data_IF_932323130657
#
_entry.id   IF_932323130657
#
_cell.length_a   1.000
_cell.length_b   1.000
_cell.length_c   1.000
_cell.angle_alpha   90.00
_cell.angle_beta   90.00
_cell.angle_gamma   90.00
#
_symmetry.space_group_name_H-M   'P 1'
#
loop_
_entity.id
_entity.type
_entity.pdbx_description
1 polymer ?
#
# COMPACT_ATOMS: atom_id res chain seq x y z
N UNK A 1 -1.40 8.05 -24.45
CA UNK A 1 -2.24 7.24 -25.38
C UNK A 1 -0.99 7.91 -26.73
N UNK A 2 0.12 7.28 -26.60
CA UNK A 2 0.91 8.08 -27.86
C UNK A 2 1.05 6.74 -29.01
N UNK A 3 1.17 5.82 -28.79
CA UNK A 3 0.64 4.67 -29.86
C UNK A 3 -0.92 4.19 -30.29
N UNK A 4 -1.74 4.84 -29.91
CA UNK A 4 -3.07 4.05 -29.88
C UNK A 4 -3.23 5.96 -31.06
N UNK A 5 -2.94 5.83 -32.17
CA UNK A 5 -3.36 6.96 -32.97
C UNK A 5 -4.41 7.28 -33.50
N UNK A 6 -5.44 6.02 -33.68
CA UNK A 6 -7.18 6.50 -34.01
C UNK A 6 -8.09 6.99 -32.72
N UNK A 7 -7.16 6.26 -31.39
CA UNK A 7 -7.72 6.67 -30.31
C UNK A 7 -8.96 5.70 -30.26
N UNK A 8 -9.28 5.28 -30.84
CA UNK A 8 -10.54 3.70 -31.01
C UNK A 8 -10.47 2.94 -29.51
N UNK A 9 -9.23 3.02 -28.67
CA UNK A 9 -9.02 2.15 -27.50
C UNK A 9 -8.73 0.78 -28.10
N UNK A 10 -8.23 0.40 -28.70
CA UNK A 10 -7.89 -0.92 -29.22
C UNK A 10 -6.83 -0.83 -30.42
N UNK A 11 -5.53 -0.73 -29.76
CA UNK A 11 -4.44 -1.30 -30.55
C UNK A 11 -4.78 -2.25 -31.57
N UNK A 12 -4.04 -1.70 -32.76
CA UNK A 12 -3.73 -2.54 -33.61
C UNK A 12 -2.77 -3.56 -34.04
N UNK A 13 -2.21 -4.41 -34.33
CA UNK A 13 -0.58 -5.16 -34.11
C UNK A 13 0.34 -3.71 -34.25
N UNK A 14 0.13 -2.70 -35.35
CA UNK A 14 1.23 -2.35 -35.69
C UNK A 14 1.60 -0.74 -34.48
N UNK A 15 0.03 -0.76 -33.97
CA UNK A 15 0.11 0.84 -32.99
C UNK A 15 0.83 -0.26 -31.71
N UNK A 16 0.50 -1.91 -31.53
CA UNK A 16 1.26 -2.37 -30.27
C UNK A 16 2.56 -3.07 -30.22
N UNK A 17 3.24 -3.13 -31.44
CA UNK A 17 4.58 -3.00 -31.60
C UNK A 17 5.35 -1.49 -31.63
N UNK A 18 4.78 -0.52 -31.99
CA UNK A 18 5.08 0.91 -31.40
C UNK A 18 4.65 1.29 -30.18
N UNK A 19 4.18 0.76 -29.75
CA UNK A 19 3.36 1.11 -28.28
C UNK A 19 4.87 -0.02 -27.21
N UNK A 20 5.55 -0.96 -27.25
CA UNK A 20 6.17 -1.87 -27.14
C UNK A 20 7.67 -1.16 -27.30
N UNK A 21 8.04 -0.59 -28.54
CA UNK A 21 9.24 -0.02 -28.51
C UNK A 21 9.18 1.32 -28.05
N UNK A 22 7.86 2.00 -27.38
CA UNK A 22 8.09 3.28 -26.65
C UNK A 22 8.06 2.77 -25.29
N UNK A 23 7.59 1.57 -24.66
CA UNK A 23 8.01 1.10 -23.64
C UNK A 23 9.46 0.87 -23.35
N UNK A 24 9.95 0.37 -24.46
CA UNK A 24 11.93 -0.17 -24.25
C UNK A 24 12.48 1.18 -24.05
N UNK A 25 12.48 2.26 -24.87
CA UNK A 25 13.15 3.30 -24.88
C UNK A 25 12.97 4.51 -23.47
N UNK A 26 11.81 4.02 -22.97
CA UNK A 26 11.60 4.52 -21.71
C UNK A 26 12.49 4.09 -20.52
N UNK A 27 12.21 2.99 -20.55
CA UNK A 27 13.00 1.84 -20.30
C UNK A 27 14.49 1.93 -19.86
N UNK A 28 15.06 2.11 -21.13
CA UNK A 28 16.25 2.59 -21.36
C UNK A 28 16.51 3.67 -21.05
N UNK A 29 15.56 4.54 -20.45
CA UNK A 29 15.88 5.92 -19.88
C UNK A 29 16.01 7.07 -20.82
N UNK A 30 15.43 6.82 -21.49
CA UNK A 30 15.24 8.03 -22.86
C UNK A 30 14.02 8.40 -22.62
N UNK A 31 13.60 10.32 -22.75
CA UNK A 31 12.47 10.58 -22.82
C UNK A 31 11.87 10.51 -24.36
N UNK A 32 10.20 9.84 -24.05
CA UNK A 32 9.83 9.87 -25.05
C UNK A 32 8.88 11.37 -25.95
N UNK A 33 9.69 11.23 -27.02
CA UNK A 33 8.89 12.36 -28.02
C UNK A 33 7.90 12.59 -27.70
N UNK A 34 7.20 14.18 -27.47
CA UNK A 34 5.87 14.32 -27.45
C UNK A 34 4.75 13.83 -28.35
N UNK A 35 5.11 14.08 -29.75
CA UNK A 35 4.49 13.24 -30.63
C UNK A 35 5.43 12.55 -31.42
N UNK A 36 5.28 10.99 -32.16
CA UNK A 36 5.55 9.82 -32.65
C UNK A 36 5.51 10.49 -33.91
N UNK A 37 7.21 10.48 -34.42
CA UNK A 37 7.19 10.74 -35.85
C UNK A 37 6.87 9.79 -36.73
N UNK A 38 6.45 10.83 -37.46
CA UNK A 38 5.69 10.02 -38.81
C UNK A 38 6.36 8.85 -39.64
N UNK A 39 7.61 8.22 -39.42
CA UNK A 39 8.62 7.41 -40.51
C UNK A 39 8.23 5.65 -39.67
N UNK A 40 7.31 6.19 -38.23
CA UNK A 40 7.26 5.12 -37.86
C UNK A 40 6.00 4.32 -38.19
N UNK A 41 4.87 4.93 -38.96
CA UNK A 41 3.97 4.36 -39.26
C UNK A 41 3.68 3.82 -40.90
N UNK A 42 5.32 4.16 -41.30
CA UNK A 42 5.44 3.90 -42.49
C UNK A 42 6.27 2.11 -42.75
N UNK A 43 6.12 1.36 -41.92
CA UNK A 43 6.81 0.26 -42.28
C UNK A 43 6.04 -1.29 -42.33
N UNK A 44 5.33 -1.16 -42.71
CA UNK A 44 4.05 -2.29 -42.85
C UNK A 44 3.71 -2.30 -44.34
N UNK A 45 3.55 -1.83 -45.05
CA UNK A 45 3.62 -1.78 -46.46
C UNK A 45 4.42 -1.99 -47.81
N UNK A 46 5.82 -1.55 -47.14
CA UNK A 46 6.96 -1.93 -48.00
C UNK A 46 7.75 -3.45 -48.19
N UNK A 47 7.73 -4.30 -47.17
CA UNK A 47 8.46 -5.58 -46.59
C UNK A 47 7.58 -6.72 -47.12
N UNK A 48 6.65 -6.68 -47.65
CA UNK A 48 5.62 -7.83 -48.30
C UNK A 48 6.36 -8.30 -49.65
N UNK A 49 7.33 -8.14 -49.85
CA UNK A 49 7.93 -8.30 -51.48
C UNK A 49 9.16 -9.08 -51.82
N UNK A 50 9.74 -9.48 -50.37
CA UNK A 50 11.26 -10.15 -50.11
C UNK A 50 11.32 -11.30 -49.09
N UNK A 51 10.77 -12.01 -49.61
CA UNK A 51 11.44 -13.63 -49.18
C UNK A 51 10.28 -14.51 -49.49
N UNK A 52 10.76 -15.36 -50.33
CA UNK A 52 9.51 -16.32 -50.99
C UNK A 52 10.52 -17.31 -52.22
N UNK A 53 11.55 -17.13 -52.44
CA UNK A 53 12.09 -18.00 -53.41
C UNK A 53 13.79 -18.35 -53.24
N UNK A 54 14.07 -19.20 -52.76
CA UNK A 54 15.51 -19.79 -52.78
C UNK A 54 15.82 -20.92 -51.95
N UNK A 55 16.37 -21.84 -52.02
CA UNK A 55 17.00 -22.60 -53.23
C UNK A 55 16.65 -24.05 -52.96
N UNK A 56 16.27 -25.50 -53.91
CA UNK A 56 17.69 -25.70 -55.25
C UNK A 56 18.65 -26.67 -54.67
N UNK A 57 18.63 -27.99 -54.74
CA UNK A 57 19.58 -28.55 -55.74
C UNK A 57 20.43 -29.12 -55.17
N UNK A 58 21.07 -30.50 -55.53
CA UNK A 58 20.97 -31.21 -56.60
C UNK A 58 21.04 -32.90 -56.27
N UNK A 59 20.67 -33.58 -57.20
CA UNK A 59 21.39 -34.33 -58.15
C UNK A 59 22.66 -34.91 -58.40
N UNK A 60 22.10 -36.42 -58.69
CA UNK A 60 23.34 -36.95 -59.53
C UNK A 60 23.98 -38.07 -58.29
N UNK A 61 24.39 -39.10 -58.31
CA UNK A 61 24.46 -39.80 -60.12
C UNK A 61 25.24 -41.25 -59.78
N UNK A 62 24.65 -42.24 -60.78
CA UNK A 62 25.29 -43.23 -61.59
C UNK A 62 26.22 -44.14 -61.08
N UNK A 63 26.83 -45.38 -61.34
CA UNK A 63 27.63 -46.28 -61.78
C UNK A 63 28.29 -47.25 -61.10
N UNK A 64 27.90 -48.24 -61.01
CA UNK A 64 29.32 -49.23 -61.63
C UNK A 64 28.15 -51.01 -62.10
N UNK A 65 28.41 -51.17 -63.23
CA UNK A 65 28.49 -52.20 -63.92
C UNK A 65 29.39 -53.03 -63.82
N UNK A 66 29.87 -53.73 -64.18
CA UNK A 66 30.99 -54.91 -64.88
C UNK A 66 31.15 -56.02 -63.72
N UNK A 67 31.19 -57.43 -64.62
CA UNK A 67 31.02 -58.04 -65.70
C UNK A 67 31.49 -59.77 -65.92
N UNK A 68 30.78 -60.46 -65.98
CA UNK A 68 31.30 -61.00 -67.39
C UNK A 68 31.92 -62.39 -66.82
N UNK A 69 31.96 -63.33 -67.91
CA UNK A 69 30.88 -64.21 -68.69
C UNK A 69 31.47 -65.87 -68.78
N UNK A 70 30.52 -66.28 -69.81
CA UNK A 70 31.42 -67.17 -70.48
C UNK A 70 31.84 -68.57 -70.50
N UNK A 71 31.69 -69.79 -71.02
CA UNK A 71 31.38 -69.45 -73.09
C UNK A 71 30.77 -71.24 -73.67
N UNK A 72 29.73 -71.35 -74.39
CA UNK A 72 29.87 -71.10 -75.48
C UNK A 72 30.30 -73.22 -75.91
N UNK A 73 29.39 -73.30 -76.49
CA UNK A 73 29.80 -73.85 -78.38
C UNK A 73 28.02 -74.29 -78.66
N UNK A 74 27.71 -73.94 -80.22
CA UNK A 74 28.22 -74.08 -81.30
C UNK A 74 27.77 -75.74 -82.06
N UNK A 75 27.09 -75.54 -82.61
CA UNK A 75 26.66 -75.52 -84.48
C UNK A 75 25.15 -75.68 -85.01
N UNK A 76 24.21 -75.33 -85.17
CA UNK A 76 24.05 -74.61 -86.63
C UNK A 76 24.16 -75.91 -87.62
N UNK A 77 22.97 -75.98 -88.88
CA UNK A 77 21.90 -75.30 -89.16
C UNK A 77 21.34 -76.10 -89.92
N UNK A 78 20.05 -75.75 -90.08
CA UNK A 78 19.33 -75.49 -92.36
C UNK A 78 19.81 -76.95 -92.70
N UNK A 79 18.66 -77.23 -93.74
CA UNK A 79 17.36 -76.48 -94.79
C UNK A 79 17.33 -77.86 -95.30
N UNK A 80 16.21 -77.99 -95.87
CA UNK A 80 15.22 -77.90 -96.77
C UNK A 80 15.45 -78.89 -97.90
N UNK A 81 14.76 -79.99 -98.55
CA UNK A 81 14.31 -80.37 -99.89
C UNK A 81 14.18 -82.09 -100.01
N UNK A 82 13.35 -82.50 -100.23
CA UNK A 82 13.13 -82.97 -101.82
C UNK A 82 13.51 -84.32 -102.32
N UNK A 83 13.17 -85.42 -102.23
CA UNK A 83 12.78 -86.38 -103.51
C UNK A 83 12.19 -87.68 -103.01
N UNK A 84 11.05 -87.44 -104.06
CA UNK A 84 10.89 -89.82 -104.38
C UNK A 84 11.60 -90.43 -104.46
N UNK A 85 11.02 -91.61 -104.48
CA UNK A 85 10.24 -92.45 -105.30
C UNK A 85 9.98 -93.91 -104.64
N UNK A 86 8.52 -94.38 -105.56
CA UNK A 86 8.08 -95.45 -106.01
C UNK A 86 8.17 -96.61 -104.74
N UNK A 87 7.19 -98.14 -105.16
CA UNK A 87 5.93 -97.95 -105.89
C UNK A 87 5.56 -99.64 -105.77
N UNK A 88 3.97 -99.70 -105.83
CA UNK A 88 3.38 -101.08 -105.98
C UNK A 88 3.43 -102.05 -105.30
N UNK A 89 2.03 -102.30 -104.31
CA UNK A 89 1.15 -103.13 -104.37
C UNK A 89 1.38 -104.73 -104.28
N UNK A 90 0.75 -105.87 -104.44
CA UNK A 90 -0.76 -105.84 -103.68
C UNK A 90 -0.95 -107.34 -102.74
N UNK A 91 -1.98 -107.06 -101.87
CA UNK A 91 -2.73 -108.58 -101.43
C UNK A 91 -2.28 -109.94 -101.02
N UNK A 92 -2.54 -109.96 -99.90
CA UNK A 92 -3.26 -111.42 -99.33
C UNK A 92 -3.40 -111.91 -98.20
N UNK A 93 -4.81 -112.12 -97.63
CA UNK A 93 -5.80 -113.30 -97.03
C UNK A 93 -4.72 -114.45 -96.14
N UNK A 94 -5.59 -114.00 -94.75
CA UNK A 94 -6.01 -115.17 -93.97
C UNK A 94 -4.80 -116.37 -92.78
N UNK A 95 -4.47 -116.08 -92.15
CA UNK A 95 -4.39 -116.82 -90.90
C UNK A 95 -4.81 -116.23 -89.62
N UNK A 96 -4.99 -115.02 -89.15
CA UNK A 96 -5.02 -114.49 -87.77
C UNK A 96 -6.83 -115.80 -87.35
N UNK A 97 -5.98 -115.97 -85.87
CA UNK A 97 -6.57 -115.43 -84.74
C UNK A 97 -5.98 -115.56 -83.13
N UNK A 98 -4.77 -116.28 -83.21
CA UNK A 98 -4.46 -116.97 -81.87
C UNK A 98 -2.70 -115.67 -81.45
N UNK A 99 -2.64 -114.99 -82.07
CA UNK A 99 -1.15 -114.03 -81.80
C UNK A 99 -2.27 -113.06 -81.58
N UNK A 100 -3.38 -112.50 -81.66
CA UNK A 100 -3.90 -111.14 -81.17
C UNK A 100 -3.99 -110.86 -80.12
N UNK A 101 -4.16 -111.93 -79.59
CA UNK A 101 -5.01 -111.78 -77.89
C UNK A 101 -3.57 -111.51 -77.19
N UNK A 102 -2.51 -112.21 -77.43
CA UNK A 102 -1.57 -112.00 -76.50
C UNK A 102 -0.74 -110.86 -77.13
N UNK A 103 -0.82 -110.15 -77.99
CA UNK A 103 0.11 -109.27 -78.89
C UNK A 103 -0.91 -107.64 -77.78
N UNK A 104 -2.16 -108.16 -78.22
CA UNK A 104 -2.89 -106.89 -76.89
C UNK A 104 -2.83 -107.10 -75.34
N UNK A 105 -3.13 -108.44 -74.92
CA UNK A 105 -2.65 -108.21 -73.72
C UNK A 105 -1.61 -107.59 -73.09
N UNK A 106 -0.15 -108.14 -73.96
CA UNK A 106 0.77 -107.27 -73.34
C UNK A 106 0.90 -105.76 -73.46
N UNK A 107 0.11 -105.17 -74.92
CA UNK A 107 0.21 -104.20 -74.90
C UNK A 107 -0.87 -103.24 -73.90
N UNK A 108 -1.87 -103.74 -73.50
CA UNK A 108 -2.67 -103.11 -72.54
C UNK A 108 -2.43 -103.30 -70.67
N UNK A 109 -1.27 -104.55 -70.75
CA UNK A 109 -0.68 -104.45 -69.26
C UNK A 109 0.50 -103.62 -69.46
N UNK A 110 1.26 -103.38 -70.51
CA UNK A 110 2.24 -102.18 -70.51
C UNK A 110 1.80 -100.82 -70.66
N UNK A 111 0.47 -100.40 -71.30
CA UNK A 111 -0.30 -99.56 -71.12
C UNK A 111 -0.40 -99.06 -69.54
N UNK A 112 -1.01 -99.89 -68.90
CA UNK A 112 -1.72 -99.91 -67.78
C UNK A 112 -0.17 -99.42 -66.92
N UNK A 113 0.72 -100.28 -66.81
CA UNK A 113 2.25 -99.62 -65.83
C UNK A 113 2.74 -98.42 -66.38
N UNK A 114 2.80 -98.19 -67.86
CA UNK A 114 3.31 -96.90 -67.99
C UNK A 114 2.16 -95.71 -67.56
N UNK A 115 0.81 -96.01 -67.54
CA UNK A 115 -0.14 -95.61 -67.20
C UNK A 115 -0.16 -95.09 -65.30
N UNK A 116 -0.07 -96.17 -64.43
CA UNK A 116 0.33 -95.77 -63.08
C UNK A 116 1.96 -95.10 -63.37
N UNK A 117 2.54 -95.59 -63.63
CA UNK A 117 4.21 -95.06 -63.64
C UNK A 117 4.14 -93.22 -64.21
N UNK A 118 3.64 -92.95 -65.05
CA UNK A 118 2.91 -91.37 -65.66
C UNK A 118 1.73 -91.02 -64.24
N UNK A 119 0.99 -91.22 -63.52
CA UNK A 119 0.47 -91.00 -62.70
C UNK A 119 1.22 -90.98 -61.26
N UNK A 120 1.93 -91.79 -60.89
CA UNK A 120 2.63 -91.79 -59.62
C UNK A 120 3.88 -90.24 -59.88
N UNK A 121 4.71 -90.29 -60.88
CA UNK A 121 5.32 -89.67 -61.51
C UNK A 121 4.60 -87.97 -61.36
N UNK A 122 3.32 -87.97 -61.97
CA UNK A 122 2.25 -86.55 -62.05
C UNK A 122 2.33 -85.93 -60.27
N UNK A 123 2.04 -87.65 -59.79
CA UNK A 123 1.58 -87.69 -58.14
C UNK A 123 2.48 -87.11 -57.39
N UNK A 124 3.75 -87.25 -57.59
CA UNK A 124 5.21 -86.97 -57.19
C UNK A 124 5.46 -85.27 -57.39
N UNK A 125 5.68 -85.49 -58.52
CA UNK A 125 5.58 -84.06 -59.30
C UNK A 125 4.93 -82.24 -58.74
N UNK A 126 3.40 -83.46 -58.53
CA UNK A 126 2.10 -82.42 -57.38
C UNK A 126 2.88 -82.09 -55.61
N UNK A 127 3.37 -83.30 -55.16
CA UNK A 127 3.29 -83.46 -54.11
C UNK A 127 5.01 -82.58 -53.95
N UNK A 128 5.75 -82.64 -54.71
CA UNK A 128 6.62 -82.20 -54.55
C UNK A 128 6.60 -80.28 -54.90
N UNK A 129 5.24 -80.19 -55.89
CA UNK A 129 5.08 -78.49 -56.20
C UNK A 129 4.61 -78.04 -54.80
N UNK A 130 3.43 -78.88 -54.12
CA UNK A 130 2.19 -78.38 -52.78
C UNK A 130 3.74 -78.19 -52.10
N UNK A 131 4.47 -78.87 -51.47
CA UNK A 131 5.95 -78.99 -50.29
C UNK A 131 6.50 -77.96 -50.72
N UNK A 132 6.87 -76.99 -51.91
CA UNK A 132 7.68 -75.97 -52.13
C UNK A 132 6.70 -74.94 -52.04
N UNK A 133 5.56 -74.70 -52.47
CA UNK A 133 4.25 -73.88 -52.41
C UNK A 133 4.09 -73.77 -50.78
N UNK A 134 4.15 -74.23 -49.96
CA UNK A 134 3.80 -74.78 -48.57
C UNK A 134 4.85 -74.10 -47.89
N UNK A 135 6.22 -74.38 -48.62
CA UNK A 135 7.77 -74.32 -48.27
C UNK A 135 7.76 -72.75 -48.26
N UNK A 136 7.37 -71.71 -49.28
CA UNK A 136 7.43 -70.64 -49.75
C UNK A 136 6.21 -69.23 -49.09
N UNK A 137 5.38 -70.01 -48.61
CA UNK A 137 3.86 -69.51 -48.46
C UNK A 137 4.49 -69.68 -46.74
N UNK A 138 5.25 -70.53 -46.31
CA UNK A 138 5.61 -70.04 -44.92
C UNK A 138 7.03 -69.12 -44.67
N UNK A 139 7.55 -69.39 -45.47
CA UNK A 139 8.74 -68.19 -45.67
C UNK A 139 8.35 -66.96 -45.92
N UNK A 140 7.23 -66.58 -46.95
CA UNK A 140 6.59 -65.62 -47.32
C UNK A 140 5.98 -64.56 -45.45
N UNK A 141 5.04 -65.81 -45.08
CA UNK A 141 4.62 -65.55 -44.14
C UNK A 141 5.42 -65.12 -42.76
N UNK A 142 6.62 -65.61 -42.99
CA UNK A 142 7.71 -65.52 -41.34
C UNK A 142 8.39 -64.21 -41.90
N UNK A 143 8.24 -63.96 -43.41
CA UNK A 143 9.01 -62.48 -43.72
C UNK A 143 8.48 -61.74 -43.66
N UNK A 144 6.62 -61.26 -43.76
CA UNK A 144 5.81 -60.36 -43.39
C UNK A 144 5.87 -60.19 -42.09
N UNK A 145 5.40 -61.01 -41.34
CA UNK A 145 5.85 -61.32 -40.00
C UNK A 145 7.05 -60.74 -39.25
N UNK A 146 8.08 -60.33 -39.81
CA UNK A 146 8.65 -60.16 -39.35
C UNK A 146 9.23 -58.32 -40.36
N UNK A 147 9.04 -58.35 -41.13
CA UNK A 147 8.75 -56.57 -41.23
C UNK A 147 7.59 -55.92 -40.98
N UNK A 148 6.23 -56.62 -40.14
CA UNK A 148 5.40 -56.17 -39.66
C UNK A 148 5.93 -56.05 -37.93
N UNK A 149 6.65 -56.81 -37.19
CA UNK A 149 7.68 -56.63 -35.98
C UNK A 149 8.49 -55.45 -36.00
N UNK A 150 9.01 -55.73 -37.42
CA UNK A 150 10.33 -54.33 -37.58
C UNK A 150 9.62 -52.80 -37.27
N UNK A 151 7.89 -52.72 -37.94
CA UNK A 151 7.48 -51.82 -38.25
C UNK A 151 6.93 -51.33 -37.03
N UNK A 152 6.41 -52.39 -35.99
CA UNK A 152 5.59 -52.60 -34.65
C UNK A 152 6.80 -52.00 -33.67
N UNK A 153 8.09 -52.14 -33.76
CA UNK A 153 8.96 -52.16 -32.90
C UNK A 153 9.51 -50.54 -32.96
N UNK A 154 9.94 -50.18 -34.12
CA UNK A 154 10.10 -48.79 -34.76
C UNK A 154 9.03 -47.80 -34.35
N UNK A 155 7.84 -48.04 -34.25
CA UNK A 155 7.08 -47.05 -34.32
C UNK A 155 6.49 -47.64 -32.68
N UNK A 156 6.63 -48.29 -31.88
CA UNK A 156 6.96 -48.52 -30.09
C UNK A 156 8.49 -47.64 -29.61
N UNK A 157 9.00 -47.96 -30.51
CA UNK A 157 10.38 -47.05 -30.10
C UNK A 157 10.21 -45.60 -30.17
N UNK A 158 10.12 -45.31 -31.38
CA UNK A 158 9.14 -43.42 -31.72
C UNK A 158 8.01 -42.87 -30.73
N UNK A 159 7.46 -43.98 -30.42
CA UNK A 159 5.91 -43.39 -29.53
C UNK A 159 7.04 -43.25 -28.10
N UNK A 160 7.67 -44.18 -27.58
CA UNK A 160 8.69 -43.99 -26.42
C UNK A 160 9.14 -42.95 -26.21
N UNK A 161 9.86 -42.47 -27.57
CA UNK A 161 10.56 -41.19 -27.28
C UNK A 161 10.09 -39.95 -27.38
N UNK A 162 8.79 -39.85 -28.24
CA UNK A 162 7.96 -38.91 -27.70
C UNK A 162 6.77 -38.63 -26.38
N UNK A 163 6.82 -39.87 -25.97
CA UNK A 163 6.44 -39.84 -24.39
C UNK A 163 7.33 -39.59 -23.57
N UNK A 164 8.93 -39.97 -23.59
CA UNK A 164 9.79 -39.22 -22.54
C UNK A 164 10.21 -37.91 -23.07
N UNK A 165 10.13 -37.19 -24.23
CA UNK A 165 10.01 -35.38 -24.01
C UNK A 165 8.39 -35.28 -23.58
N UNK A 166 7.26 -35.75 -23.53
CA UNK A 166 6.19 -34.97 -23.23
C UNK A 166 6.55 -35.47 -21.31
N UNK A 167 7.13 -36.55 -20.90
CA UNK A 167 7.36 -35.97 -19.35
C UNK A 167 8.63 -35.66 -18.92
N UNK A 168 9.60 -34.99 -19.57
CA UNK A 168 10.02 -34.17 -19.32
C UNK A 168 10.04 -32.64 -19.50
N UNK A 169 8.68 -32.27 -20.65
CA UNK A 169 8.31 -31.37 -20.77
C UNK A 169 7.53 -30.92 -19.59
N UNK A 170 6.25 -32.09 -19.20
CA UNK A 170 5.62 -31.79 -17.71
C UNK A 170 6.41 -31.76 -16.39
N UNK A 171 7.59 -32.41 -16.34
CA UNK A 171 8.36 -31.85 -15.17
C UNK A 171 8.70 -31.15 -15.17
N UNK A 172 9.70 -30.35 -16.45
CA UNK A 172 9.98 -28.71 -16.72
C UNK A 172 8.25 -27.95 -15.85
N UNK A 173 7.69 -27.93 -16.73
CA UNK A 173 6.10 -27.52 -16.80
C UNK A 173 5.41 -27.34 -15.12
N UNK A 174 5.94 -28.73 -14.37
CA UNK A 174 5.43 -28.77 -13.00
C UNK A 174 6.68 -28.08 -12.10
N UNK A 175 7.87 -28.21 -12.36
CA UNK A 175 8.78 -27.19 -11.61
C UNK A 175 9.00 -26.19 -11.58
N UNK A 176 8.27 -25.10 -13.19
CA UNK A 176 8.64 -23.83 -13.50
C UNK A 176 6.60 -23.61 -12.35
N UNK A 177 5.87 -24.26 -12.35
CA UNK A 177 4.65 -23.95 -11.55
C UNK A 177 5.05 -24.22 -10.04
N UNK A 178 5.97 -25.17 -9.44
CA UNK A 178 5.82 -24.93 -8.24
C UNK A 178 6.90 -23.63 -7.95
N UNK A 179 7.93 -23.10 -8.32
CA UNK A 179 8.98 -22.23 -8.73
C UNK A 179 8.24 -21.02 -8.55
N UNK A 180 7.32 -20.79 -9.26
CA UNK A 180 6.23 -19.62 -9.43
C UNK A 180 4.86 -19.49 -7.87
N UNK A 181 4.64 -20.64 -8.03
CA UNK A 181 3.85 -20.65 -6.52
C UNK A 181 4.82 -20.13 -5.12
N UNK A 182 6.11 -21.29 -5.04
CA UNK A 182 6.76 -20.78 -4.11
C UNK A 182 6.86 -19.49 -3.99
N UNK A 183 7.62 -18.38 -5.79
CA UNK A 183 7.81 -17.17 -5.46
C UNK A 183 6.31 -15.91 -4.79
N UNK A 184 5.25 -16.47 -5.23
CA UNK A 184 3.95 -16.03 -4.79
C UNK A 184 3.49 -16.26 -3.57
N UNK A 185 4.03 -17.20 -2.92
CA UNK A 185 3.73 -17.75 -1.82
C UNK A 185 4.41 -16.79 -0.99
N UNK A 186 5.93 -16.31 -1.20
CA UNK A 186 6.91 -15.58 -0.67
C UNK A 186 6.46 -14.17 -0.78
N UNK A 187 6.07 -13.82 -2.11
CA UNK A 187 5.51 -12.57 -2.47
C UNK A 187 3.98 -12.03 -0.83
N UNK A 188 2.96 -13.03 -1.33
CA UNK A 188 2.04 -13.03 -0.05
C UNK A 188 2.19 -13.00 1.29
N UNK A 189 3.52 -13.35 1.55
CA UNK A 189 4.24 -13.65 3.09
C UNK A 189 4.43 -12.51 2.79
N UNK A 190 5.76 -11.42 2.24
CA UNK A 190 6.16 -10.44 2.79
C UNK A 190 4.90 -9.24 3.15
N UNK A 191 4.10 -9.59 1.60
CA UNK A 191 3.10 -8.08 1.63
C UNK A 191 2.12 -8.52 3.43
N UNK A 192 1.80 -9.60 3.86
CA UNK A 192 1.14 -10.00 5.22
C UNK A 192 1.68 -9.29 6.18
N UNK A 193 3.51 -9.30 5.89
CA UNK A 193 4.58 -9.30 6.57
C UNK A 193 4.69 -7.32 6.77
N UNK A 194 4.35 -7.05 5.42
CA UNK A 194 4.59 -5.32 5.52
C UNK A 194 3.21 -4.32 5.91
N UNK A 195 1.83 -5.43 5.74
CA UNK A 195 0.78 -5.01 6.01
C UNK A 195 0.90 -4.90 7.87
N UNK A 196 1.09 -5.89 8.69
CA UNK A 196 1.06 -6.18 9.81
C UNK A 196 2.29 -4.88 10.38
N UNK A 197 3.23 -4.77 10.26
CA UNK A 197 4.32 -3.94 10.46
C UNK A 197 3.79 -2.11 10.26
N UNK A 198 3.26 -2.24 9.20
CA UNK A 198 2.81 -1.32 8.85
C UNK A 198 1.51 -0.30 10.10
N UNK A 199 0.49 -1.81 10.52
CA UNK A 199 -0.29 -1.57 11.33
C UNK A 199 0.04 -1.27 12.94
N UNK A 200 1.55 -2.49 13.14
CA UNK A 200 2.24 -1.79 14.21
C UNK A 200 2.33 -0.47 14.42
N UNK A 201 3.12 -0.03 13.64
CA UNK A 201 3.95 1.19 13.77
C UNK A 201 2.34 2.26 13.53
N UNK A 202 1.16 2.13 12.92
CA UNK A 202 0.14 3.49 13.23
C UNK A 202 -0.27 3.04 14.70
N UNK A 203 -0.33 1.96 15.11
CA UNK A 203 -1.11 1.68 16.54
C UNK A 203 0.30 2.01 17.43
N UNK A 204 1.52 2.14 17.03
CA UNK A 204 2.39 2.98 17.93
C UNK A 204 2.61 4.08 18.11
N UNK A 205 2.33 4.94 17.03
CA UNK A 205 2.10 6.07 16.92
C UNK A 205 1.61 7.21 17.15
N UNK A 206 0.08 6.13 17.13
CA UNK A 206 -1.40 6.56 18.27
C UNK A 206 -1.37 6.58 19.65
N UNK A 207 -0.64 5.56 19.95
CA UNK A 207 -0.42 5.37 21.52
C UNK A 207 0.86 6.30 21.80
N UNK A 208 1.68 6.82 21.25
CA UNK A 208 2.60 7.70 21.34
C UNK A 208 2.35 8.67 21.92
N UNK A 209 0.84 9.19 20.49
CA UNK A 209 0.18 10.79 20.58
C UNK A 209 -0.76 10.64 21.43
N UNK A 210 -1.48 9.60 22.12
CA UNK A 210 -2.07 9.36 23.12
C UNK A 210 -1.61 9.77 24.38
N UNK A 211 -0.21 9.46 24.59
CA UNK A 211 0.39 9.78 25.60
C UNK A 211 1.10 11.11 25.83
N UNK A 212 1.53 11.27 24.44
CA UNK A 212 1.72 13.10 24.82
C UNK A 212 0.56 13.55 25.21
N UNK A 213 -0.87 13.54 24.83
CA UNK A 213 -1.77 14.31 25.20
C UNK A 213 -1.70 14.36 26.44
N UNK A 214 -2.03 12.57 26.92
CA UNK A 214 -2.47 12.83 28.50
C UNK A 214 -1.29 13.61 29.34
N UNK A 215 0.13 13.59 28.77
CA UNK A 215 1.27 13.92 29.81
C UNK A 215 0.50 15.78 29.89
N UNK A 216 -0.09 16.15 28.99
CA UNK A 216 -0.25 17.19 28.56
C UNK A 216 -1.77 18.16 29.37
N UNK A 217 -2.25 17.22 29.42
CA UNK A 217 -3.68 17.10 29.95
C UNK A 217 -3.07 16.84 31.63
N UNK A 218 -2.16 16.26 32.35
CA UNK A 218 -1.52 16.15 33.05
C UNK A 218 -0.89 17.60 34.09
N UNK A 219 -0.41 18.04 33.10
CA UNK A 219 0.28 19.31 33.33
C UNK A 219 -0.65 19.98 33.68
N UNK A 220 -1.51 19.97 32.46
CA UNK A 220 -2.43 21.14 32.44
C UNK A 220 -3.23 21.16 33.86
N UNK A 221 -3.57 19.94 34.35
CA UNK A 221 -4.35 19.78 35.33
C UNK A 221 -3.93 20.28 37.17
N UNK A 222 -2.20 19.99 36.70
CA UNK A 222 -1.32 20.30 37.79
C UNK A 222 -1.26 21.53 37.91
N UNK A 223 -1.27 22.73 36.86
CA UNK A 223 -1.22 24.14 36.65
C UNK A 223 -2.19 24.67 36.89
N UNK A 224 -3.89 24.16 36.80
CA UNK A 224 -4.94 24.53 37.34
C UNK A 224 -5.01 24.66 38.86
N UNK A 225 -4.48 23.36 39.46
CA UNK A 225 -4.44 23.27 40.94
C UNK A 225 -3.20 24.30 41.65
N UNK A 226 -2.24 24.62 40.97
CA UNK A 226 -1.39 25.34 41.39
C UNK A 226 -1.33 27.45 41.46
N UNK A 227 -2.77 27.51 40.10
CA UNK A 227 -2.99 28.50 40.17
C UNK A 227 -4.77 28.97 41.06
N UNK A 228 -5.33 27.52 41.27
CA UNK A 228 -6.73 27.48 42.39
C UNK A 228 -5.68 27.92 43.99
N UNK A 229 -4.47 27.48 44.52
CA UNK A 229 -4.11 27.62 45.17
C UNK A 229 -3.51 28.85 45.66
N UNK A 230 -2.99 29.33 44.28
CA UNK A 230 -2.47 31.02 44.50
C UNK A 230 -3.31 31.68 44.66
N UNK A 231 -4.73 31.75 44.02
CA UNK A 231 -5.99 32.49 44.24
C UNK A 231 -6.39 32.16 45.90
N UNK A 232 -6.49 31.04 46.31
CA UNK A 232 -6.83 30.94 47.60
C UNK A 232 -5.73 31.80 48.66
N UNK A 233 -4.60 31.97 48.40
CA UNK A 233 -3.64 32.62 49.23
C UNK A 233 -3.98 33.84 49.28
N UNK A 234 -4.43 34.56 47.60
CA UNK A 234 -5.00 35.68 47.10
C UNK A 234 -6.17 36.43 48.17
N UNK A 235 -7.05 35.47 48.23
CA UNK A 235 -8.25 35.21 48.56
C UNK A 235 -8.20 35.47 50.41
N UNK A 236 -7.50 35.00 50.93
CA UNK A 236 -6.99 35.18 52.33
C UNK A 236 -6.22 36.90 52.77
N UNK A 237 -5.45 37.12 51.60
CA UNK A 237 -4.52 38.66 51.53
C UNK A 237 -5.49 39.32 51.78
N UNK A 238 -6.52 39.32 50.97
CA UNK A 238 -7.52 40.28 50.71
C UNK A 238 -8.26 40.25 52.26
N UNK A 239 -8.97 39.33 52.37
CA UNK A 239 -9.69 39.31 53.93
C UNK A 239 -8.90 39.93 54.98
N UNK A 240 -7.49 39.16 54.99
CA UNK A 240 -6.50 39.85 56.10
C UNK A 240 -6.29 41.25 55.89
N UNK A 241 -6.34 42.13 54.94
CA UNK A 241 -6.14 43.98 54.90
C UNK A 241 -7.58 43.88 54.64
N UNK A 242 -8.95 43.81 54.32
CA UNK A 242 -10.12 44.01 54.95
C UNK A 242 -10.74 43.48 56.04
N UNK A 243 -10.03 43.10 57.23
CA UNK A 243 -9.84 43.05 58.72
C UNK A 243 -9.40 43.95 59.03
N UNK A 244 -7.49 44.77 58.44
CA UNK A 244 -7.38 45.65 59.07
C UNK A 244 -7.85 47.14 58.55
N UNK A 245 -8.52 47.02 57.66
CA UNK A 245 -9.36 48.72 56.86
C UNK A 245 -10.61 48.44 57.72
N UNK A 246 -11.10 47.68 57.78
CA UNK A 246 -12.14 47.70 58.95
C UNK A 246 -12.08 48.14 60.58
N UNK A 247 -10.40 47.72 61.09
CA UNK A 247 -10.03 47.60 62.15
C UNK A 247 -9.82 49.57 62.61
N UNK A 248 -8.81 49.68 61.26
CA UNK A 248 -8.55 51.02 61.05
C UNK A 248 -9.28 52.02 61.16
N UNK A 249 -10.71 51.82 60.30
CA UNK A 249 -11.70 52.75 60.46
C UNK A 249 -12.80 52.82 61.50
N UNK A 250 -12.99 51.71 61.94
CA UNK A 250 -13.31 51.58 63.85
C UNK A 250 -12.38 52.79 64.38
N UNK A 251 -11.08 52.52 64.47
CA UNK A 251 -10.30 53.59 65.40
C UNK A 251 -10.04 55.12 64.94
N UNK A 252 -10.43 55.18 64.16
CA UNK A 252 -10.98 56.35 63.04
C UNK A 252 -12.45 56.83 63.60
N UNK A 253 -13.00 56.24 63.57
CA UNK A 253 -14.85 56.68 64.25
C UNK A 253 -14.24 57.01 66.24
N UNK A 254 -13.67 56.58 66.76
CA UNK A 254 -13.12 56.29 67.66
C UNK A 254 -12.55 57.97 68.16
N UNK A 255 -11.69 58.00 67.30
CA UNK A 255 -10.93 59.68 67.39
C UNK A 255 -11.55 60.29 66.92
N UNK A 256 -12.32 60.37 66.22
CA UNK A 256 -13.28 61.67 65.87
C UNK A 256 -14.06 62.01 66.43
N UNK A 257 -15.00 60.62 67.36
CA UNK A 257 -15.45 60.82 68.77
C UNK A 257 -15.00 61.51 69.72
N UNK A 258 -13.96 61.24 70.05
CA UNK A 258 -12.84 61.71 70.76
C UNK A 258 -12.76 63.14 70.87
N UNK A 259 -12.08 63.66 69.74
CA UNK A 259 -12.10 65.22 69.25
C UNK A 259 -13.36 66.04 69.31
N UNK A 260 -14.84 65.32 68.65
CA UNK A 260 -15.96 66.00 69.14
C UNK A 260 -16.33 65.85 70.79
N UNK A 261 -16.44 65.06 71.51
CA UNK A 261 -16.15 65.33 72.75
C UNK A 261 -15.18 66.51 73.63
N UNK A 262 -13.75 66.57 73.09
CA UNK A 262 -12.80 67.49 73.50
C UNK A 262 -13.22 68.85 73.31
N UNK A 263 -14.18 68.79 71.63
CA UNK A 263 -14.64 70.26 70.94
C UNK A 263 -15.99 70.97 72.02
N UNK A 264 -16.57 70.03 72.02
CA UNK A 264 -17.71 70.18 73.14
C UNK A 264 -17.07 70.97 74.50
N UNK A 265 -16.13 69.99 75.15
CA UNK A 265 -15.26 70.84 76.17
C UNK A 265 -15.03 71.97 76.23
N UNK A 266 -14.20 72.00 75.15
CA UNK A 266 -13.52 73.10 74.99
C UNK A 266 -14.20 74.77 75.17
N UNK A 267 -15.66 74.49 74.02
CA UNK A 267 -17.20 75.37 73.78
C UNK A 267 -17.30 75.47 75.42
N UNK A 268 -17.81 74.35 76.32
CA UNK A 268 -18.25 74.70 77.62
C UNK A 268 -17.29 75.50 78.22
N UNK A 269 -16.20 75.18 78.31
CA UNK A 269 -15.38 75.74 78.91
C UNK A 269 -14.57 77.54 78.38
N UNK A 270 -15.08 77.71 77.31
CA UNK A 270 -15.41 79.36 76.57
C UNK A 270 -16.46 79.74 77.29
N UNK A 271 -17.20 79.24 77.07
CA UNK A 271 -18.74 79.97 77.92
C UNK A 271 -18.23 79.61 79.62
N UNK A 272 -17.99 79.44 79.92
CA UNK A 272 -17.81 79.17 81.09
C UNK A 272 -16.79 80.75 81.78
N UNK A 273 -15.91 80.45 80.80
CA UNK A 273 -14.91 81.80 80.84
C UNK A 273 -15.44 83.13 81.04
N UNK A 274 -16.32 83.33 79.34
CA UNK A 274 -17.19 84.58 79.39
C UNK A 274 -18.22 84.95 80.40
N UNK A 275 -18.57 83.99 80.89
CA UNK A 275 -19.65 84.02 82.00
C UNK A 275 -18.59 84.77 83.33
N UNK A 276 -17.61 84.42 83.59
CA UNK A 276 -16.78 84.77 84.91
C UNK A 276 -15.90 85.87 84.77
N UNK A 277 -16.03 86.14 82.93
CA UNK A 277 -15.07 87.68 82.59
C UNK A 277 -16.22 88.62 83.32
N UNK A 278 -17.81 88.29 82.23
CA UNK A 278 -18.86 89.40 82.20
C UNK A 278 -18.98 89.33 84.13
N UNK A 279 -19.15 88.70 84.84
CA UNK A 279 -18.92 88.55 86.49
C UNK A 279 -17.88 89.68 86.95
N UNK A 280 -16.89 89.64 86.76
CA UNK A 280 -15.30 90.11 86.90
C UNK A 280 -15.79 91.45 86.39
N UNK A 281 -16.30 92.03 85.06
CA UNK A 281 -16.59 93.04 84.71
C UNK A 281 -17.90 94.34 85.38
N UNK A 282 -18.93 93.32 85.92
CA UNK A 282 -20.10 93.91 86.31
C UNK A 282 -19.02 94.34 87.95
N UNK A 283 -18.76 92.82 88.57
CA UNK A 283 -17.57 93.20 89.62
C UNK A 283 -16.82 94.92 89.89
N UNK A 284 -16.61 94.86 89.02
CA UNK A 284 -15.66 95.79 88.72
C UNK A 284 -15.89 97.36 88.26
N UNK A 285 -17.30 97.20 87.71
CA UNK A 285 -18.41 98.36 87.67
C UNK A 285 -19.05 98.74 88.95
N UNK A 286 -18.88 98.12 89.61
CA UNK A 286 -19.93 98.50 90.98
C UNK A 286 -18.48 98.87 92.09
N UNK A 287 -17.54 98.21 91.53
CA UNK A 287 -16.59 99.13 92.88
C UNK A 287 -16.33 100.20 92.40
N UNK A 288 -16.08 100.61 90.90
CA UNK A 288 -15.94 101.81 90.67
C UNK A 288 -16.99 103.12 91.05
N UNK A 289 -18.38 102.52 91.24
CA UNK A 289 -19.01 103.28 91.63
C UNK A 289 -19.33 103.79 93.31
N UNK A 290 -19.04 102.56 93.53
CA UNK A 290 -18.69 102.51 95.20
C UNK A 290 -17.49 103.53 95.44
N UNK A 291 -16.86 103.49 94.91
CA UNK A 291 -15.74 104.35 94.48
C UNK A 291 -15.46 105.97 94.59
N UNK A 292 -16.58 106.43 93.33
CA UNK A 292 -16.95 107.69 93.27
C UNK A 292 -18.19 108.03 94.33
N UNK A 293 -18.87 107.31 94.88
CA UNK A 293 -19.64 107.29 96.24
C UNK A 293 -18.84 108.43 96.91
N UNK A 294 -17.53 107.27 97.91
CA UNK A 294 -17.21 107.37 98.98
C UNK A 294 -16.61 108.55 98.37
N UNK A 295 -16.04 109.28 97.60
CA UNK A 295 -15.19 110.61 97.00
C UNK A 295 -16.02 111.38 97.20
N UNK A 296 -17.38 111.42 96.85
CA UNK A 296 -18.11 112.29 97.30
C UNK A 296 -18.78 112.37 98.68
N UNK A 297 -18.91 111.23 99.12
CA UNK A 297 -19.45 111.34 100.77
C UNK A 297 -17.87 112.12 101.37
N UNK A 298 -17.03 111.63 100.94
CA UNK A 298 -15.81 111.90 101.77
C UNK A 298 -15.88 114.09 101.66
N UNK A 299 -15.56 114.43 100.25
CA UNK A 299 -15.58 115.57 100.15
C UNK A 299 -17.30 116.57 100.46
N UNK A 300 -18.22 115.70 100.54
CA UNK A 300 -19.52 116.16 101.50
C UNK A 300 -18.97 116.41 103.43
N UNK A 301 -18.16 115.32 103.61
CA UNK A 301 -17.40 115.57 104.96
C UNK A 301 -16.67 116.99 105.43
N UNK A 302 -15.41 116.76 103.70
CA UNK A 302 -14.53 118.17 104.11
C UNK A 302 -15.56 119.30 104.12
N UNK A 303 -16.38 119.53 103.24
CA UNK A 303 -17.08 120.54 103.39
C UNK A 303 -17.67 120.77 104.50
N UNK A 304 -18.50 119.42 105.01
CA UNK A 304 -19.08 120.24 106.46
C UNK A 304 -18.18 120.38 107.49
N UNK A 305 -17.08 119.98 107.53
CA UNK A 305 -15.94 119.68 108.72
C UNK A 305 -15.18 121.25 108.19
N UNK A 306 -15.29 122.20 107.32
CA UNK A 306 -15.07 123.04 107.00
C UNK A 306 -16.15 124.11 107.36
N UNK A 307 -17.35 123.78 107.16
CA UNK A 307 -18.05 124.73 107.36
C UNK A 307 -18.53 124.83 109.33
N UNK A 308 -18.51 123.52 110.01
CA UNK A 308 -18.16 123.35 111.27
C UNK A 308 -17.24 123.97 112.12
N UNK A 309 -15.49 124.37 111.28
CA UNK A 309 -15.26 125.18 111.60
C UNK A 309 -14.92 126.13 111.39
N UNK A 310 -15.81 127.05 110.02
CA UNK A 310 -16.21 128.33 109.99
C UNK A 310 -17.31 128.51 110.88
N UNK A 311 -18.01 127.68 111.19
CA UNK A 311 -19.36 128.34 112.25
C UNK A 311 -18.50 128.18 113.64
N UNK A 312 -17.42 127.48 113.97
CA UNK A 312 -16.68 127.50 115.27
C UNK A 312 -15.98 129.31 115.33
N UNK A 313 -15.26 129.95 114.30
CA UNK A 313 -14.58 130.93 114.22
C UNK A 313 -15.66 131.87 114.26
N UNK A 314 -16.85 131.73 113.69
CA UNK A 314 -17.57 132.88 113.93
C UNK A 314 -18.01 132.84 115.23
N UNK A 315 -18.35 132.28 116.40
CA UNK A 315 -19.36 131.75 117.77
C UNK A 315 -17.64 132.64 118.67
N UNK A 316 -16.51 131.92 117.94
CA UNK A 316 -15.38 132.60 118.75
C UNK A 316 -15.42 134.00 118.26
N UNK A 317 -15.67 134.55 117.48
CA UNK A 317 -15.33 136.44 117.19
C UNK A 317 -16.73 136.84 118.06
N UNK A 318 -17.77 136.20 117.64
CA UNK A 318 -18.96 136.69 118.69
C UNK A 318 -18.78 136.12 120.19
N UNK A 319 -17.85 135.55 120.79
CA UNK A 319 -17.65 135.55 121.75
C UNK A 319 -16.32 136.58 122.37
N UNK A 320 -15.81 136.66 121.54
CA UNK A 320 -14.51 137.41 121.80
C UNK A 320 -15.03 138.88 121.58
N UNK A 321 -16.24 139.59 120.57
CA UNK A 321 -17.25 140.94 120.85
C UNK A 321 -17.69 141.15 121.98
N UNK A 322 -18.12 140.10 122.72
CA UNK A 322 -19.12 140.33 123.89
C UNK A 322 -18.16 140.27 124.39
N UNK A 323 -16.83 139.62 125.11
CA UNK A 323 -15.82 140.07 126.03
C UNK A 323 -15.51 141.38 126.02
N UNK A 324 -15.90 142.32 124.57
CA UNK A 324 -14.80 143.13 124.46
C UNK A 324 -16.20 144.51 124.70
N UNK A 325 -17.10 144.10 125.03
CA UNK A 325 -18.22 144.96 125.38
C UNK A 325 -18.89 145.49 126.93
N UNK A 326 -18.19 144.29 127.59
CA UNK A 326 -18.13 144.71 129.61
C UNK A 326 -16.95 145.01 129.50
#
# INVERSE_FOLDING_TARGET
>A
ALADHDKDGRLTSDEFVIAMHCCDIVRAGQILPTRLPDEWLNTTIAQRERIGSLGTSNVSSAFANINQELKDAFKFTTTTENHAPETIEPERRNSLVSYEEKRQKNYEDGFKELERRRQLLREQEERDQREREERERKREFELQKQKDEQERRKQMEFERQLERQRQIEHQKEEERRKLFEQREAARKDMERKSRLEWERQRMQELSTQKSRLLEQTNNLKSREKALELELQSMDDTIQTNQKKVHQTNTNIQIIDQKINDMQKHTIQEKHLLENFEQQRKDLYIKLNHLQTERESINSSLKNLNQSKEFSKRILSNVLLSSIAYH
#
